data_IF_966996069353
#
_entry.id   IF_966996069353
#
_cell.length_a   1.000
_cell.length_b   1.000
_cell.length_c   1.000
_cell.angle_alpha   90.00
_cell.angle_beta   90.00
_cell.angle_gamma   90.00
#
_symmetry.space_group_name_H-M   'P 1'
#
loop_
_entity.id
_entity.type
_entity.pdbx_description
1 polymer ?
#
# COMPACT_ATOMS: atom_id res chain seq x y z
N UNK A 1 -14.76 -26.94 -25.73
CA UNK A 1 -14.35 -26.26 -23.87
C UNK A 1 -13.71 -25.35 -23.62
N UNK A 2 -12.88 -24.83 -24.62
CA UNK A 2 -12.18 -23.36 -24.71
C UNK A 2 -13.13 -22.50 -25.12
N UNK A 3 -14.00 -22.43 -25.87
CA UNK A 3 -15.31 -21.20 -26.51
C UNK A 3 -16.34 -21.49 -25.57
N UNK A 4 -16.59 -22.50 -25.11
CA UNK A 4 -17.22 -22.18 -23.93
C UNK A 4 -17.16 -21.79 -22.61
N UNK A 5 -16.05 -22.25 -21.97
CA UNK A 5 -15.30 -21.18 -20.82
C UNK A 5 -15.62 -19.78 -21.08
N UNK A 6 -14.87 -19.38 -22.84
CA UNK A 6 -14.79 -17.94 -23.12
C UNK A 6 -16.64 -17.41 -22.42
N UNK A 7 -17.37 -17.83 -23.25
CA UNK A 7 -18.52 -16.97 -23.71
C UNK A 7 -19.22 -16.92 -21.80
N UNK A 8 -18.88 -18.05 -21.01
CA UNK A 8 -19.38 -18.31 -19.66
C UNK A 8 -18.93 -17.01 -19.03
N UNK A 9 -17.47 -16.77 -19.07
CA UNK A 9 -16.75 -15.62 -18.48
C UNK A 9 -16.90 -14.39 -18.65
N UNK A 10 -17.54 -14.05 -20.08
CA UNK A 10 -17.98 -13.17 -21.11
C UNK A 10 -19.21 -12.81 -20.00
N UNK A 11 -20.46 -13.72 -19.62
CA UNK A 11 -21.39 -13.68 -19.44
C UNK A 11 -21.51 -12.80 -17.81
N UNK A 12 -20.07 -14.24 -17.40
CA UNK A 12 -20.31 -13.36 -15.71
C UNK A 12 -19.87 -11.93 -15.88
N UNK A 13 -19.46 -11.79 -16.10
CA UNK A 13 -18.30 -10.19 -16.70
C UNK A 13 -19.65 -9.03 -16.82
N UNK A 14 -20.46 -9.33 -17.37
CA UNK A 14 -21.69 -8.79 -18.05
C UNK A 14 -22.51 -8.50 -16.92
N UNK A 15 -22.72 -9.55 -16.01
CA UNK A 15 -23.71 -9.49 -15.11
C UNK A 15 -23.27 -8.10 -13.85
N UNK A 16 -21.56 -8.64 -13.60
CA UNK A 16 -20.78 -7.62 -12.90
C UNK A 16 -21.24 -6.55 -12.87
N UNK A 17 -20.58 -5.79 -14.29
CA UNK A 17 -21.22 -4.17 -14.45
C UNK A 17 -21.91 -3.83 -14.47
N UNK A 18 -23.33 -4.38 -14.49
CA UNK A 18 -24.78 -4.03 -13.69
C UNK A 18 -25.02 -3.92 -12.12
N UNK A 19 -23.80 -4.83 -11.55
CA UNK A 19 -24.08 -4.87 -10.18
C UNK A 19 -24.51 -6.05 -9.77
N UNK A 20 -25.25 -6.89 -11.01
CA UNK A 20 -26.00 -8.69 -10.44
C UNK A 20 -25.18 -9.20 -10.18
N UNK A 21 -25.27 -9.76 -8.89
CA UNK A 21 -24.36 -11.21 -7.95
C UNK A 21 -25.08 -11.99 -8.78
N UNK A 22 -24.37 -12.93 -9.29
CA UNK A 22 -25.20 -14.62 -9.85
C UNK A 22 -24.95 -15.82 -8.67
N UNK A 23 -26.28 -15.57 -8.47
CA UNK A 23 -26.08 -17.24 -7.15
C UNK A 23 -25.97 -18.17 -7.88
N UNK A 24 -26.65 -18.41 -9.00
CA UNK A 24 -26.82 -19.78 -9.14
C UNK A 24 -27.37 -19.68 -10.63
N UNK A 25 -26.51 -21.05 -11.22
CA UNK A 25 -26.84 -21.37 -12.77
C UNK A 25 -27.01 -22.96 -13.02
N UNK A 26 -28.60 -22.89 -13.81
CA UNK A 26 -28.98 -24.42 -14.09
C UNK A 26 -28.37 -24.71 -15.55
N UNK A 27 -28.01 -25.24 -15.90
CA UNK A 27 -27.52 -26.10 -17.36
C UNK A 27 -27.83 -27.38 -17.47
N UNK A 28 -29.11 -26.95 -18.92
CA UNK A 28 -29.71 -28.93 -19.00
C UNK A 28 -28.70 -29.04 -20.49
N UNK A 29 -28.63 -30.20 -20.19
CA UNK A 29 -28.22 -31.25 -21.04
C UNK A 29 -29.34 -32.40 -21.61
N UNK A 30 -30.25 -32.04 -22.80
CA UNK A 30 -30.82 -33.55 -23.23
C UNK A 30 -31.24 -34.48 -22.10
N UNK A 31 -32.14 -33.90 -20.71
CA UNK A 31 -32.36 -34.96 -19.98
C UNK A 31 -31.89 -34.90 -18.57
N UNK A 32 -30.68 -34.31 -18.46
CA UNK A 32 -29.87 -34.37 -17.09
C UNK A 32 -30.10 -32.47 -16.74
N UNK A 33 -30.60 -32.55 -15.83
CA UNK A 33 -30.35 -30.55 -15.12
C UNK A 33 -29.41 -31.06 -14.00
N UNK A 34 -27.91 -30.70 -14.37
CA UNK A 34 -27.25 -30.25 -13.79
C UNK A 34 -27.73 -28.77 -13.27
N UNK A 35 -27.75 -28.82 -11.34
CA UNK A 35 -27.62 -27.75 -10.83
C UNK A 35 -26.43 -27.33 -10.16
N UNK A 36 -25.47 -26.44 -10.94
CA UNK A 36 -24.22 -25.68 -10.39
C UNK A 36 -24.79 -24.21 -8.97
N UNK A 37 -24.81 -24.60 -8.12
CA UNK A 37 -24.65 -23.81 -7.16
C UNK A 37 -23.26 -23.18 -7.01
N UNK A 38 -23.78 -21.97 -7.18
CA UNK A 38 -22.51 -21.34 -6.04
C UNK A 38 -21.97 -20.89 -4.95
N UNK A 39 -21.74 -22.37 -3.97
CA UNK A 39 -21.51 -23.20 -3.14
C UNK A 39 -20.74 -21.64 -2.50
N UNK A 40 -21.24 -20.58 -1.42
CA UNK A 40 -20.89 -19.68 -0.71
C UNK A 40 -18.91 -20.39 -0.48
N UNK A 41 -17.97 -19.55 -1.01
CA UNK A 41 -16.64 -20.11 -1.06
C UNK A 41 -16.69 -20.51 0.18
N UNK A 42 -16.06 -22.07 0.29
CA UNK A 42 -15.67 -22.66 1.47
C UNK A 42 -14.05 -21.65 1.95
N UNK A 43 -14.18 -21.15 2.69
CA UNK A 43 -12.82 -20.13 2.84
C UNK A 43 -11.49 -20.88 3.03
N UNK A 44 -11.14 -20.91 2.12
CA UNK A 44 -9.55 -21.66 1.72
C UNK A 44 -8.66 -21.19 1.52
N UNK A 45 -7.34 -21.22 2.58
CA UNK A 45 -6.04 -20.57 2.22
C UNK A 45 -6.13 -19.86 3.98
N UNK A 46 -5.48 -18.32 3.77
CA UNK A 46 -5.48 -17.65 4.66
C UNK A 46 -6.45 -17.71 5.99
N UNK A 47 -7.56 -17.09 5.00
CA UNK A 47 -8.91 -16.59 5.50
C UNK A 47 -9.54 -18.05 6.42
N UNK A 48 -9.62 -18.88 6.64
CA UNK A 48 -9.74 -20.23 6.53
C UNK A 48 -8.77 -20.51 7.79
N UNK A 49 -8.26 -19.82 8.23
CA UNK A 49 -6.69 -20.34 10.09
C UNK A 49 -7.60 -19.93 10.70
N UNK A 50 -7.81 -20.40 12.26
CA UNK A 50 -7.84 -19.54 13.43
C UNK A 50 -7.15 -18.61 14.08
N UNK A 51 -7.22 -18.05 14.45
CA UNK A 51 -6.75 -16.47 15.07
C UNK A 51 -5.14 -16.67 15.31
N UNK A 52 -5.13 -17.75 15.91
CA UNK A 52 -3.73 -17.70 16.10
C UNK A 52 -3.29 -18.13 15.25
N UNK A 53 -3.30 -18.98 14.48
CA UNK A 53 -2.49 -19.09 13.49
C UNK A 53 -2.10 -17.97 12.48
N UNK A 54 -2.99 -17.29 12.27
CA UNK A 54 -3.74 -15.84 11.26
C UNK A 54 -1.97 -15.05 11.80
N UNK A 55 -2.77 -14.89 13.49
CA UNK A 55 -1.25 -14.01 14.39
C UNK A 55 0.07 -14.67 14.06
N UNK A 56 0.33 -16.20 13.58
CA UNK A 56 1.58 -16.78 13.14
C UNK A 56 1.94 -16.27 12.07
N UNK A 57 1.54 -16.39 11.00
CA UNK A 57 1.48 -16.11 9.74
C UNK A 57 1.62 -14.56 9.74
N UNK A 58 0.87 -13.54 10.06
CA UNK A 58 1.37 -12.31 10.49
C UNK A 58 2.56 -11.76 10.99
N UNK A 59 2.96 -12.12 11.80
CA UNK A 59 3.94 -12.15 12.64
C UNK A 59 5.35 -12.87 11.90
N UNK A 60 5.21 -14.01 10.96
CA UNK A 60 6.44 -14.15 10.23
C UNK A 60 6.59 -13.49 8.97
N UNK A 61 5.22 -12.72 8.46
CA UNK A 61 5.16 -11.97 7.71
C UNK A 61 6.19 -10.77 7.46
N UNK A 62 6.01 -9.89 8.96
CA UNK A 62 6.83 -8.87 9.22
C UNK A 62 8.36 -9.10 9.14
N UNK A 63 8.11 -9.77 9.99
CA UNK A 63 9.75 -10.46 10.44
C UNK A 63 10.49 -10.60 8.28
N UNK A 64 9.79 -11.36 7.66
CA UNK A 64 10.45 -11.46 6.19
C UNK A 64 10.35 -9.76 5.36
N UNK A 65 9.63 -9.03 5.67
CA UNK A 65 9.77 -7.96 5.39
C UNK A 65 10.80 -6.51 6.10
N UNK A 66 10.60 -6.78 7.70
CA UNK A 66 11.86 -6.27 8.12
C UNK A 66 13.30 -6.83 8.13
N UNK A 67 13.74 -7.48 7.77
CA UNK A 67 14.58 -8.61 7.14
C UNK A 67 14.95 -8.90 5.35
N UNK A 68 14.26 -8.03 5.08
CA UNK A 68 14.15 -8.38 3.13
C UNK A 68 14.01 -9.75 2.77
N UNK A 69 13.31 -10.72 3.40
CA UNK A 69 13.80 -12.02 3.27
C UNK A 69 12.47 -12.60 2.03
N UNK A 70 13.28 -12.98 0.72
CA UNK A 70 11.90 -12.67 -0.16
C UNK A 70 11.00 -14.35 -0.16
N UNK A 71 10.40 -14.66 -0.92
CA UNK A 71 9.27 -15.98 -1.21
C UNK A 71 10.25 -17.31 -1.15
N UNK A 72 10.84 -17.00 -2.22
CA UNK A 72 11.81 -18.27 -2.35
C UNK A 72 12.76 -18.75 -0.84
N UNK A 73 13.23 -17.85 -0.68
CA UNK A 73 14.16 -18.51 0.56
C UNK A 73 13.12 -18.49 1.83
N UNK A 74 12.36 -18.10 1.79
CA UNK A 74 11.20 -18.13 3.20
C UNK A 74 10.61 -19.90 2.79
N UNK A 75 10.23 -19.99 1.01
CA UNK A 75 9.92 -21.28 1.03
C UNK A 75 10.89 -22.22 1.30
N UNK A 76 12.18 -22.58 0.29
CA UNK A 76 13.44 -23.16 1.02
C UNK A 76 13.61 -23.55 2.46
N UNK A 77 12.87 -22.60 3.36
CA UNK A 77 13.05 -22.63 4.89
C UNK A 77 11.92 -24.00 5.26
N UNK A 78 10.86 -23.38 4.97
CA UNK A 78 9.93 -23.79 5.44
C UNK A 78 9.87 -25.85 4.90
N UNK A 79 11.03 -25.83 3.69
CA UNK A 79 10.85 -27.22 3.52
C UNK A 79 12.10 -28.06 4.35
N UNK A 80 12.94 -27.25 5.14
CA UNK A 80 13.68 -27.81 6.25
C UNK A 80 13.44 -28.35 7.47
N UNK A 81 12.52 -26.41 8.28
CA UNK A 81 12.53 -26.70 9.20
C UNK A 81 10.72 -26.77 9.53
N UNK A 82 10.40 -27.45 10.20
CA UNK A 82 9.17 -28.01 10.99
C UNK A 82 8.43 -26.54 11.64
N UNK A 83 7.20 -26.95 11.72
CA UNK A 83 6.44 -26.05 12.14
C UNK A 83 5.94 -24.13 12.38
N UNK A 84 6.84 -24.12 10.89
CA UNK A 84 6.71 -22.77 10.39
C UNK A 84 5.31 -22.61 9.29
N UNK A 85 4.83 -21.45 9.26
CA UNK A 85 3.49 -21.11 8.59
C UNK A 85 4.08 -21.76 7.16
N UNK A 86 3.13 -22.39 6.32
CA UNK A 86 3.32 -22.55 4.62
C UNK A 86 3.36 -21.92 3.79
N UNK A 87 4.25 -21.57 2.42
CA UNK A 87 5.00 -20.67 2.20
C UNK A 87 4.01 -20.10 1.47
N UNK A 88 3.05 -21.14 1.21
CA UNK A 88 1.80 -20.21 0.31
C UNK A 88 0.82 -19.07 1.12
N UNK A 89 0.48 -19.34 2.50
CA UNK A 89 0.04 -18.33 3.39
C UNK A 89 0.45 -17.30 3.64
N UNK A 90 1.66 -17.31 3.82
CA UNK A 90 2.28 -16.18 3.86
C UNK A 90 2.54 -15.20 2.45
N UNK A 91 2.32 -15.85 1.82
CA UNK A 91 2.66 -15.65 0.30
C UNK A 91 1.05 -14.60 -0.38
N UNK A 92 -0.28 -15.59 0.14
CA UNK A 92 -1.40 -14.82 -0.24
C UNK A 92 -1.75 -13.81 0.92
N UNK A 93 -0.84 -13.99 2.07
CA UNK A 93 -1.40 -12.76 2.96
C UNK A 93 -0.68 -11.16 2.83
N UNK A 94 0.49 -11.48 2.13
CA UNK A 94 1.23 -10.45 1.54
C UNK A 94 0.45 -10.13 0.54
N UNK A 95 -0.13 -11.03 -0.76
CA UNK A 95 -0.35 -10.60 -1.85
C UNK A 95 -2.03 -9.55 -1.00
N UNK A 96 -2.45 -10.26 -0.09
CA UNK A 96 -4.02 -9.43 0.43
C UNK A 96 -3.16 -8.20 1.04
N UNK A 97 -2.56 -7.66 1.68
CA UNK A 97 -1.75 -6.70 2.09
C UNK A 97 -1.90 -5.58 0.89
N UNK A 98 -0.80 -6.07 -0.03
CA UNK A 98 -0.43 -5.47 -1.39
C UNK A 98 -1.69 -4.88 -2.28
N UNK A 99 -2.89 -5.55 -2.06
CA UNK A 99 -3.97 -5.01 -2.58
C UNK A 99 -4.88 -4.00 -2.17
N UNK A 100 -4.24 -3.70 -0.65
CA UNK A 100 -4.87 -2.90 -0.05
C UNK A 100 -4.06 -1.47 -0.03
N UNK A 101 -2.84 -1.75 -0.29
CA UNK A 101 -1.85 -0.37 -0.57
C UNK A 101 -2.19 0.35 -1.80
N UNK A 102 -2.69 0.95 -1.58
CA UNK A 102 -2.82 2.02 -2.88
C UNK A 102 -1.85 3.01 -3.51
N UNK A 103 -0.75 1.93 -3.99
CA UNK A 103 0.06 2.71 -5.27
C UNK A 103 -0.21 3.20 -6.51
N UNK A 104 -0.06 4.17 -6.93
CA UNK A 104 -0.61 4.47 -8.19
C UNK A 104 0.65 5.06 -9.04
N UNK A 105 1.05 5.08 -10.57
CA UNK A 105 1.74 5.75 -11.25
C UNK A 105 1.93 7.23 -10.78
N UNK A 106 2.77 7.96 -10.86
CA UNK A 106 3.30 9.23 -11.13
C UNK A 106 2.33 9.68 -12.52
N UNK A 107 2.03 10.87 -12.48
CA UNK A 107 1.59 11.67 -13.60
C UNK A 107 3.09 11.68 -14.59
N UNK A 108 2.67 11.95 -15.70
CA UNK A 108 3.34 12.11 -17.10
C UNK A 108 3.83 11.27 -17.91
N UNK A 109 4.84 10.72 -18.47
CA UNK A 109 5.31 9.55 -19.59
C UNK A 109 6.27 8.83 -18.28
N UNK A 110 6.78 9.57 -18.00
CA UNK A 110 8.30 9.25 -16.88
C UNK A 110 7.29 7.51 -15.47
N UNK A 111 8.31 7.21 -15.98
CA UNK A 111 8.29 5.51 -15.31
C UNK A 111 8.25 6.19 -13.26
N UNK A 112 7.87 5.90 -12.67
CA UNK A 112 7.33 6.08 -10.84
C UNK A 112 6.41 5.86 -10.42
N UNK A 113 6.07 5.65 -9.29
CA UNK A 113 4.81 5.41 -8.02
C UNK A 113 4.88 6.38 -7.14
N UNK A 114 3.53 6.60 -6.97
CA UNK A 114 2.87 7.87 -5.80
C UNK A 114 2.35 6.90 -4.89
N UNK A 115 2.12 7.47 -3.81
CA UNK A 115 0.91 7.03 -2.57
C UNK A 115 0.25 8.69 -2.23
N UNK A 116 -1.19 8.74 -2.14
CA UNK A 116 -1.89 9.61 -1.58
C UNK A 116 -1.29 10.01 0.06
N UNK A 117 -0.87 11.47 -0.11
CA UNK A 117 0.38 11.97 0.94
C UNK A 117 -1.00 12.00 2.37
N UNK A 118 -1.66 12.45 2.38
CA UNK A 118 -3.12 12.83 3.17
C UNK A 118 -3.34 11.11 4.10
N UNK A 119 -3.34 10.13 3.35
CA UNK A 119 -3.52 9.15 4.18
C UNK A 119 -2.69 8.58 4.21
N UNK A 120 -1.34 8.59 3.85
CA UNK A 120 0.30 7.87 4.47
C UNK A 120 0.70 8.96 5.96
N UNK A 121 -0.11 10.23 6.04
CA UNK A 121 0.21 10.86 7.25
C UNK A 121 -0.42 11.08 8.10
N UNK A 122 -1.87 10.49 7.72
CA UNK A 122 -3.00 10.13 9.02
C UNK A 122 -2.34 9.29 9.82
N UNK A 123 -2.06 8.04 8.59
CA UNK A 123 -1.78 6.81 9.91
C UNK A 123 -0.74 6.93 10.05
N UNK A 124 0.49 7.52 10.11
CA UNK A 124 2.11 7.95 10.30
C UNK A 124 1.82 8.39 11.72
N UNK A 125 0.96 9.75 11.81
CA UNK A 125 0.50 10.42 12.94
C UNK A 125 -0.42 9.77 13.99
N UNK A 126 -1.32 8.73 13.72
CA UNK A 126 -1.78 7.51 14.45
C UNK A 126 -0.50 7.38 15.45
N UNK A 127 0.08 6.54 14.81
CA UNK A 127 1.66 5.91 15.28
C UNK A 127 1.79 6.46 16.12
N UNK A 128 2.65 8.22 15.37
CA UNK A 128 3.71 8.96 16.02
C UNK A 128 3.14 9.02 17.58
N UNK A 129 1.51 9.41 17.73
CA UNK A 129 0.56 10.08 19.30
C UNK A 129 0.58 8.68 20.00
N UNK A 130 0.59 7.52 19.32
CA UNK A 130 0.77 6.57 20.69
C UNK A 130 1.62 6.46 20.88
N UNK A 131 3.22 6.54 20.07
CA UNK A 131 3.95 6.37 20.67
C UNK A 131 4.85 7.57 21.71
N UNK A 132 4.05 8.75 21.57
CA UNK A 132 4.82 10.10 22.62
C UNK A 132 3.59 10.80 22.45
N UNK A 133 2.65 9.88 23.97
CA UNK A 133 1.94 10.49 24.86
C UNK A 133 2.31 11.71 25.13
N UNK A 134 3.11 12.75 25.23
CA UNK A 134 3.40 14.17 25.87
C UNK A 134 3.75 14.62 25.06
N UNK A 135 3.29 14.42 23.43
CA UNK A 135 3.09 15.59 22.75
C UNK A 135 1.98 15.60 22.22
N UNK A 136 0.57 15.00 23.03
CA UNK A 136 -0.45 14.86 22.87
C UNK A 136 -1.52 17.02 23.20
N UNK A 137 -1.94 17.37 22.08
CA UNK A 137 -2.37 18.45 22.28
C UNK A 137 -1.17 19.37 21.62
N UNK A 138 0.13 19.43 21.45
CA UNK A 138 1.10 20.09 20.39
C UNK A 138 0.65 19.91 19.20
N UNK A 139 1.02 21.12 17.95
CA UNK A 139 0.65 20.71 16.87
C UNK A 139 2.09 19.95 16.19
N UNK A 140 1.61 18.54 15.36
CA UNK A 140 2.29 17.93 14.79
C UNK A 140 3.45 18.46 13.69
N UNK A 141 4.66 18.14 13.75
CA UNK A 141 5.38 18.79 13.02
C UNK A 141 5.85 17.82 12.13
N UNK A 142 6.00 18.22 10.47
CA UNK A 142 5.92 17.53 9.23
C UNK A 142 7.30 18.12 8.72
N UNK A 143 8.02 17.53 8.47
CA UNK A 143 9.28 18.00 7.41
C UNK A 143 9.26 17.25 6.16
N UNK A 144 9.03 18.08 4.73
CA UNK A 144 8.99 17.40 3.91
C UNK A 144 10.54 17.26 3.21
N UNK A 145 11.27 16.25 2.60
CA UNK A 145 12.05 16.22 2.13
C UNK A 145 12.10 15.42 0.61
N UNK A 146 13.06 15.84 -0.52
CA UNK A 146 13.47 15.80 -1.69
C UNK A 146 14.82 15.28 -1.64
N UNK A 147 15.28 13.71 -2.59
CA UNK A 147 16.30 13.64 -2.79
C UNK A 147 16.76 13.07 -4.22
N UNK A 148 17.90 13.27 -4.92
CA UNK A 148 17.62 12.49 -6.02
C UNK A 148 19.07 11.20 -5.80
N UNK A 149 18.25 9.67 -6.26
CA UNK A 149 19.18 8.46 -6.07
C UNK A 149 19.44 8.47 -7.21
N UNK A 150 20.94 7.98 -7.51
CA UNK A 150 21.56 7.62 -8.82
C UNK A 150 21.81 6.01 -8.51
N UNK A 151 21.34 5.32 -9.11
CA UNK A 151 21.00 3.78 -9.41
C UNK A 151 21.78 2.99 -10.65
N UNK A 152 22.87 2.54 -10.62
CA UNK A 152 23.64 2.69 -11.95
C UNK A 152 23.72 3.11 -13.01
N UNK A 153 22.56 3.06 -13.83
CA UNK A 153 22.83 4.00 -15.44
C UNK A 153 21.38 4.96 -15.44
N UNK A 154 20.54 4.70 -14.03
CA UNK A 154 19.22 5.47 -14.18
C UNK A 154 19.46 6.58 -12.66
N UNK A 155 18.58 7.76 -12.58
CA UNK A 155 18.64 8.56 -11.33
C UNK A 155 17.12 8.43 -11.56
N UNK A 156 16.90 8.23 -9.72
CA UNK A 156 15.66 8.66 -9.15
C UNK A 156 15.40 9.57 -8.28
N UNK A 157 13.92 10.66 -7.87
CA UNK A 157 13.78 11.10 -7.08
C UNK A 157 12.94 10.85 -6.71
N UNK A 158 12.96 10.98 -5.11
CA UNK A 158 12.52 10.54 -4.12
C UNK A 158 11.72 11.67 -3.58
N UNK A 159 10.60 11.92 -2.75
CA UNK A 159 9.89 12.39 -2.11
C UNK A 159 9.18 12.03 -0.96
N UNK A 160 9.57 12.23 0.19
CA UNK A 160 9.13 11.71 1.58
C UNK A 160 9.10 12.76 2.61
N UNK A 161 8.44 11.97 3.27
CA UNK A 161 8.43 13.34 4.74
C UNK A 161 8.71 12.10 5.97
N UNK A 162 8.86 13.08 7.29
CA UNK A 162 9.39 12.98 8.84
C UNK A 162 8.41 13.91 9.61
N UNK A 163 8.28 12.83 10.73
CA UNK A 163 7.52 13.40 11.75
C UNK A 163 8.72 13.46 12.82
N UNK A 164 8.73 15.33 13.51
CA UNK A 164 9.76 15.81 13.55
C UNK A 164 9.73 15.12 15.68
N UNK A 165 8.45 15.13 15.92
CA UNK A 165 8.07 14.09 17.11
C UNK A 165 9.03 12.99 17.29
N UNK A 166 8.92 12.29 15.83
CA UNK A 166 9.88 10.72 16.10
C UNK A 166 11.21 11.18 16.95
N UNK A 167 11.78 11.86 17.51
CA UNK A 167 13.20 11.83 17.84
C UNK A 167 14.44 11.43 17.49
N UNK A 168 15.18 10.59 17.81
CA UNK A 168 16.43 9.83 17.02
C UNK A 168 15.99 9.60 15.95
N UNK A 169 14.72 8.66 15.58
CA UNK A 169 14.17 7.92 14.48
C UNK A 169 14.18 9.32 13.24
N UNK A 170 14.43 10.31 13.30
CA UNK A 170 13.70 11.67 11.93
C UNK A 170 15.08 11.12 11.64
N UNK A 171 16.47 11.24 11.90
CA UNK A 171 17.91 10.93 11.60
C UNK A 171 18.15 9.47 10.43
N UNK A 172 16.96 8.60 11.47
CA UNK A 172 17.51 7.02 10.63
C UNK A 172 16.39 7.15 9.29
N UNK A 173 16.43 6.01 8.52
CA UNK A 173 15.63 6.02 7.53
C UNK A 173 14.53 5.39 7.59
N UNK A 174 14.23 4.57 8.63
CA UNK A 174 13.05 4.69 9.19
C UNK A 174 11.92 5.50 9.70
N UNK A 175 12.47 6.71 9.94
CA UNK A 175 11.63 7.98 10.51
C UNK A 175 11.63 8.37 8.86
N UNK A 176 11.88 8.44 8.06
CA UNK A 176 11.52 8.96 6.56
C UNK A 176 10.38 8.31 6.12
N UNK A 177 9.60 8.54 5.38
CA UNK A 177 8.72 8.05 4.61
C UNK A 177 8.18 8.39 3.64
N UNK A 178 8.66 7.68 2.50
CA UNK A 178 8.45 8.00 0.51
C UNK A 178 7.38 8.19 0.74
N UNK A 179 6.48 9.00 0.43
CA UNK A 179 5.71 9.30 -0.81
C UNK A 179 5.84 9.33 -1.84
N UNK A 180 6.64 9.12 -2.48
CA UNK A 180 6.73 9.37 -4.42
C UNK A 180 7.83 8.86 -4.60
N UNK A 181 8.36 8.18 -5.96
CA UNK A 181 9.71 7.92 -6.84
C UNK A 181 8.87 8.03 -8.34
N UNK A 182 10.66 8.93 -8.65
CA UNK A 182 9.88 9.23 -10.15
C UNK A 182 11.47 8.69 -10.86
N UNK A 183 11.71 8.01 -11.64
CA UNK A 183 12.99 7.96 -13.02
C UNK A 183 13.18 9.14 -13.10
N UNK A 184 14.65 10.14 -13.65
CA UNK A 184 14.92 10.79 -14.25
C UNK A 184 15.71 11.46 -13.32
N UNK A 185 16.04 12.74 -14.60
CA UNK A 185 16.69 14.02 -13.47
C UNK A 185 16.20 14.28 -12.92
N UNK A 186 16.86 15.38 -11.74
CA UNK A 186 16.12 16.36 -11.21
C UNK A 186 16.33 17.63 -11.96
N UNK A 187 15.64 17.70 -13.17
CA UNK A 187 14.77 18.93 -13.61
C UNK A 187 13.66 19.23 -13.52
N UNK A 188 12.97 20.58 -13.57
CA UNK A 188 11.86 20.99 -13.14
C UNK A 188 10.84 20.39 -13.84
N UNK A 189 10.95 19.96 -15.10
CA UNK A 189 9.76 19.42 -15.79
C UNK A 189 9.23 18.00 -15.74
N UNK A 190 10.37 17.48 -15.30
CA UNK A 190 10.28 16.05 -14.26
C UNK A 190 9.65 16.18 -13.27
N UNK A 191 10.12 17.13 -12.61
CA UNK A 191 9.12 17.25 -11.24
C UNK A 191 7.99 17.64 -10.98
N UNK A 192 7.71 18.86 -11.84
CA UNK A 192 6.39 19.39 -12.13
C UNK A 192 5.28 18.40 -12.51
N UNK A 193 5.67 17.61 -13.84
CA UNK A 193 4.85 16.88 -14.04
C UNK A 193 4.59 15.79 -12.93
N UNK A 194 5.84 15.15 -12.69
CA UNK A 194 5.86 13.37 -12.49
C UNK A 194 5.50 13.56 -10.42
N UNK A 195 5.39 14.83 -9.74
CA UNK A 195 5.00 14.89 -8.57
C UNK A 195 3.77 16.03 -8.50
N UNK A 196 3.08 16.39 -9.77
CA UNK A 196 1.83 17.17 -9.56
C UNK A 196 0.72 16.75 -8.53
N UNK A 197 0.32 15.43 -8.73
CA UNK A 197 -0.46 15.23 -7.65
C UNK A 197 -0.15 14.73 -6.30
N UNK A 198 1.14 14.62 -5.86
CA UNK A 198 1.52 14.65 -4.45
C UNK A 198 1.55 16.24 -3.95
N UNK A 199 2.22 16.99 -4.86
CA UNK A 199 2.06 18.28 -4.47
C UNK A 199 1.19 19.16 -4.32
N UNK A 200 -0.06 18.85 -5.39
CA UNK A 200 -1.16 19.39 -4.99
C UNK A 200 -2.14 18.41 -3.25
N UNK A 201 -1.79 17.71 -3.29
CA UNK A 201 -2.13 16.85 -1.93
C UNK A 201 -1.94 16.83 -0.56
N UNK A 202 0.25 17.68 -0.96
CA UNK A 202 0.74 18.26 0.18
C UNK A 202 0.31 19.64 0.31
N UNK A 203 -0.18 20.58 -0.53
CA UNK A 203 -0.52 21.76 -0.04
C UNK A 203 -2.05 21.63 -0.35
N UNK A 204 -2.49 20.91 -0.17
CA UNK A 204 -3.77 21.12 0.58
C UNK A 204 -3.94 20.96 1.95
N UNK A 205 -3.14 20.18 2.63
CA UNK A 205 -3.18 19.94 4.11
C UNK A 205 -2.23 20.96 4.47
N UNK A 206 -1.31 21.55 3.69
CA UNK A 206 -0.23 22.62 4.28
C UNK A 206 -1.42 23.74 4.50
N UNK A 207 -2.21 24.61 3.57
CA UNK A 207 -3.04 25.25 3.41
C UNK A 207 -4.25 25.49 4.37
N UNK A 208 -4.60 23.90 4.95
CA UNK A 208 -5.69 23.95 5.73
C UNK A 208 -4.69 23.55 7.45
N UNK A 209 -3.85 23.51 7.43
CA UNK A 209 -2.82 23.31 8.33
C UNK A 209 -3.09 22.48 9.68
N UNK A 210 -4.34 21.93 9.23
CA UNK A 210 -4.84 20.66 9.69
C UNK A 210 -5.10 19.95 9.42
N UNK A 211 -5.32 18.61 9.94
CA UNK A 211 -5.76 17.16 9.52
C UNK A 211 -6.91 16.37 10.55
N UNK A 212 -7.59 15.90 9.82
CA UNK A 212 -8.92 14.73 11.17
C UNK A 212 -8.38 13.87 10.74
N UNK A 213 -8.78 12.95 11.98
CA UNK A 213 -7.61 11.61 12.37
C UNK A 213 -8.84 11.44 13.67
N UNK A 214 -9.50 10.49 13.11
CA UNK A 214 -10.59 9.43 14.07
C UNK A 214 -11.39 10.27 14.86
N UNK A 215 -12.13 11.58 14.07
CA UNK A 215 -12.63 12.90 14.55
C UNK A 215 -11.93 13.97 15.20
N UNK A 216 -10.98 14.06 15.62
CA UNK A 216 -10.02 15.17 16.36
C UNK A 216 -9.28 15.70 15.62
N UNK A 217 -9.32 16.74 15.08
CA UNK A 217 -8.60 17.70 14.36
C UNK A 217 -7.10 17.64 15.31
N UNK A 218 -6.12 17.65 14.54
CA UNK A 218 -4.84 17.74 15.14
C UNK A 218 -4.26 18.87 13.97
N UNK A 219 -3.87 19.99 14.59
CA UNK A 219 -2.53 21.15 14.24
C UNK A 219 -1.30 20.49 13.62
N UNK A 220 -1.12 21.22 12.15
CA UNK A 220 -0.07 20.70 11.90
C UNK A 220 1.06 21.94 11.73
N UNK A 221 2.20 21.41 11.80
CA UNK A 221 3.51 22.47 11.26
C UNK A 221 4.59 22.16 10.60
N UNK A 222 4.82 22.79 9.51
CA UNK A 222 5.37 22.20 8.23
C UNK A 222 6.82 22.65 8.07
N UNK A 223 7.86 21.58 7.97
CA UNK A 223 9.24 22.20 7.52
C UNK A 223 9.72 21.84 6.38
N UNK A 224 10.27 22.58 5.82
CA UNK A 224 10.96 21.72 4.05
C UNK A 224 12.70 21.82 4.51
N UNK A 225 12.67 20.40 4.32
CA UNK A 225 14.28 19.99 4.58
C UNK A 225 15.05 20.35 2.88
N UNK A 226 15.51 19.88 2.09
CA UNK A 226 16.03 20.19 0.93
C UNK A 226 14.78 20.05 -0.04
N UNK A 227 14.31 21.20 -0.59
CA UNK A 227 13.07 21.19 -1.17
C UNK A 227 12.72 23.10 -1.81
N UNK A 228 13.64 23.11 -2.96
CA UNK A 228 13.78 23.93 -3.62
C UNK A 228 12.82 24.98 -4.18
N UNK A 229 11.79 24.15 -4.59
CA UNK A 229 10.48 24.24 -5.11
C UNK A 229 9.43 24.19 -5.03
N UNK A 230 8.81 23.72 -3.97
CA UNK A 230 7.53 23.41 -3.17
C UNK A 230 6.57 24.51 -3.56
N UNK A 231 6.60 25.65 -3.88
CA UNK A 231 5.98 27.04 -4.19
C UNK A 231 5.88 27.17 -5.22
N UNK A 232 5.60 26.65 -6.64
CA UNK A 232 4.59 27.60 -8.05
C UNK A 232 3.21 26.43 -7.83
#
# INVERSE_FOLDING_TARGET
MKSFSTRAQTALRFAESFGLELKTVVVGHQGQVGTASTEASATTGFEALSDDEKAKVERVLFLLDKFCVGDLFYHELTMVLDGLPKSYLVKQRRDQLNSICHITCTPGSTEGAQMVFTDLLREWIKDCLASHPGDQGKPVKVKISRDGARMTNSTFILLSFALLQAGNDVMSSKGNHTNAVAKGKEDYQTMQTSSANVFQDINSVINKEKIVIDGITIDLEFFLGVITSLFY
#
